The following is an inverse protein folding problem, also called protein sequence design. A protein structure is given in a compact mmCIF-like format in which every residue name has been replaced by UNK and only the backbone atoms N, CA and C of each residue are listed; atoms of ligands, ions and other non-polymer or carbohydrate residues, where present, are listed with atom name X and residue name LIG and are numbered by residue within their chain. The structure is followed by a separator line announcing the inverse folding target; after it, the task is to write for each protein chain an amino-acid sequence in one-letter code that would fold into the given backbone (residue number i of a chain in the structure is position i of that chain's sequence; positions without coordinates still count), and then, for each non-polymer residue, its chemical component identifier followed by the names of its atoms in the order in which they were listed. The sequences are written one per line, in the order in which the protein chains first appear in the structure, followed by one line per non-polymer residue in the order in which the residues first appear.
data_IF_158581256227
#
_entry.id   IF_158581256227
#
_cell.length_a   1.000
_cell.length_b   1.000
_cell.length_c   1.000
_cell.angle_alpha   90.00
_cell.angle_beta   90.00
_cell.angle_gamma   90.00
#
_symmetry.space_group_name_H-M   'P 1'
#
loop_
_entity.id
_entity.type
_entity.pdbx_description
1 polymer ?
#
# COMPACT_ATOMS: atom_id res chain seq x y z
N UNK A 1 -10.17 23.93 16.23
CA UNK A 1 -9.37 23.96 15.01
C UNK A 1 -9.22 22.89 14.52
N UNK A 2 -9.55 21.78 13.58
CA UNK A 2 -10.38 20.61 13.56
C UNK A 2 -8.77 19.75 13.43
N UNK A 3 -8.71 18.77 14.31
CA UNK A 3 -7.99 17.29 14.32
C UNK A 3 -8.53 16.73 13.07
N UNK A 4 -7.28 16.81 11.84
CA UNK A 4 -7.98 15.71 10.84
C UNK A 4 -7.90 13.90 11.86
N UNK A 5 -8.42 13.46 11.88
CA UNK A 5 -7.84 12.13 12.05
C UNK A 5 -6.94 11.83 11.06
N UNK A 6 -5.85 11.87 11.54
CA UNK A 6 -4.87 11.36 11.09
C UNK A 6 -5.17 9.92 10.79
N UNK A 7 -5.58 9.35 8.98
CA UNK A 7 -6.30 8.42 9.11
C UNK A 7 -5.50 7.08 9.10
N UNK A 8 -5.72 6.22 10.18
CA UNK A 8 -4.93 5.33 10.96
C UNK A 8 -4.67 3.93 10.49
N UNK A 9 -5.30 3.99 9.48
CA UNK A 9 -4.94 2.36 8.64
C UNK A 9 -3.74 1.57 8.52
N UNK A 10 -2.75 2.27 8.78
CA UNK A 10 -1.39 1.87 9.16
C UNK A 10 -0.75 1.30 10.85
N UNK A 11 -2.10 2.05 11.75
CA UNK A 11 -1.78 1.31 12.56
C UNK A 11 -2.42 0.11 13.09
N UNK A 12 -3.25 -0.96 12.42
CA UNK A 12 -2.71 -2.42 12.11
C UNK A 12 -1.93 -3.04 11.38
N UNK A 13 -1.10 -2.66 10.76
CA UNK A 13 0.25 -2.69 10.35
C UNK A 13 1.74 -2.97 11.06
N UNK A 14 1.47 -2.93 12.80
CA UNK A 14 2.21 -3.17 13.20
C UNK A 14 2.41 -4.24 14.23
N UNK A 15 1.37 -4.92 13.20
CA UNK A 15 1.32 -6.73 13.44
C UNK A 15 3.21 -7.18 12.64
N UNK A 16 3.58 -8.02 13.25
CA UNK A 16 4.83 -8.38 12.85
C UNK A 16 5.01 -9.54 11.36
N UNK A 17 3.55 -9.17 10.94
CA UNK A 17 3.63 -9.13 9.02
C UNK A 17 4.02 -7.78 8.88
N UNK A 18 3.34 -6.80 9.05
CA UNK A 18 3.52 -5.69 8.38
C UNK A 18 5.11 -4.74 8.56
N UNK A 19 5.61 -5.55 9.63
CA UNK A 19 6.77 -5.05 10.04
C UNK A 19 7.84 -5.93 9.03
N UNK A 20 7.79 -7.19 8.98
CA UNK A 20 8.50 -8.16 7.60
C UNK A 20 8.12 -7.44 6.19
N UNK A 21 6.70 -7.07 5.66
CA UNK A 21 6.70 -6.95 4.89
C UNK A 21 7.26 -5.33 4.83
N UNK A 22 7.29 -4.43 5.73
CA UNK A 22 8.31 -3.46 5.71
C UNK A 22 9.76 -3.53 5.20
N UNK A 23 10.04 -4.04 6.04
CA UNK A 23 11.82 -4.45 6.07
C UNK A 23 11.41 -4.90 4.81
N UNK A 24 11.04 -5.68 3.68
CA UNK A 24 11.11 -6.61 2.11
C UNK A 24 11.02 -5.05 1.03
N UNK A 25 10.16 -4.11 1.63
CA UNK A 25 10.40 -3.00 0.73
C UNK A 25 11.20 -2.34 1.16
N UNK A 26 11.30 -1.99 2.04
CA UNK A 26 13.01 -1.44 2.31
C UNK A 26 13.84 -1.41 1.39
N UNK A 27 14.23 -3.26 1.62
CA UNK A 27 15.41 -3.83 1.53
C UNK A 27 15.66 -3.89 -0.31
N UNK A 28 13.99 -3.47 -1.23
CA UNK A 28 14.14 -3.72 -2.27
C UNK A 28 14.62 -2.22 -2.72
N UNK A 29 14.93 -1.35 -1.82
CA UNK A 29 15.62 -0.11 -1.95
C UNK A 29 16.86 0.26 -1.79
N UNK A 30 17.25 -0.67 -1.13
CA UNK A 30 18.73 -1.23 -0.88
C UNK A 30 18.16 -0.29 0.65
N UNK A 31 17.98 -0.10 1.63
CA UNK A 31 17.18 0.44 2.93
C UNK A 31 17.47 -0.80 3.45
N UNK A 32 18.82 -0.78 4.78
CA UNK A 32 18.37 -1.83 5.69
C UNK A 32 18.44 -1.34 7.19
N UNK A 33 17.47 -1.35 7.86
CA UNK A 33 17.25 -0.48 9.53
C UNK A 33 17.76 -1.61 10.30
N UNK A 34 18.23 -1.30 11.90
CA UNK A 34 17.89 -2.33 12.35
C UNK A 34 16.49 -2.73 13.22
N UNK A 35 15.79 -3.39 13.38
CA UNK A 35 14.81 -3.59 14.08
C UNK A 35 14.08 -2.66 14.51
N UNK A 36 14.86 -2.07 15.68
CA UNK A 36 14.11 -0.91 16.78
C UNK A 36 14.04 0.07 16.02
N UNK A 37 14.91 0.72 14.87
CA UNK A 37 14.65 2.17 14.07
C UNK A 37 13.80 1.49 12.78
N UNK A 38 13.93 0.51 12.53
CA UNK A 38 12.76 0.13 11.23
C UNK A 38 10.94 0.45 11.90
N UNK A 39 11.09 -0.04 12.87
CA UNK A 39 9.54 0.04 14.43
C UNK A 39 9.06 1.36 14.15
N UNK A 40 10.19 2.44 14.32
CA UNK A 40 10.13 3.69 14.58
C UNK A 40 9.62 4.26 13.22
N UNK A 41 10.18 4.05 12.43
CA UNK A 41 10.85 4.53 11.00
C UNK A 41 9.29 4.64 10.38
N UNK A 42 8.60 3.87 10.49
CA UNK A 42 7.14 3.10 10.42
C UNK A 42 6.38 3.87 11.07
N UNK A 43 6.68 4.01 12.11
CA UNK A 43 5.76 4.61 12.92
C UNK A 43 5.49 6.29 12.63
N UNK A 44 6.79 6.75 12.56
CA UNK A 44 6.47 7.97 12.40
C UNK A 44 6.16 8.71 11.19
N UNK A 45 4.63 9.60 11.02
CA UNK A 45 4.19 9.99 9.72
C UNK A 45 5.02 10.67 8.63
N UNK A 46 5.76 11.70 9.61
CA UNK A 46 7.39 12.59 8.54
C UNK A 46 8.57 11.86 8.52
N UNK A 47 8.38 10.58 8.52
CA UNK A 47 9.85 10.16 8.20
C UNK A 47 9.69 9.92 6.75
N UNK A 48 10.86 9.97 6.04
CA UNK A 48 11.53 9.47 5.03
C UNK A 48 10.86 8.07 4.80
N UNK A 49 11.45 7.36 5.69
CA UNK A 49 11.10 5.81 5.31
C UNK A 49 9.66 5.04 5.60
N UNK A 50 8.92 6.52 6.14
CA UNK A 50 7.20 6.16 6.11
C UNK A 50 7.10 6.31 5.17
N UNK A 51 7.38 7.52 3.56
CA UNK A 51 6.64 7.77 3.11
C UNK A 51 7.06 6.58 1.77
N UNK A 52 8.61 6.23 2.19
CA UNK A 52 8.75 5.33 1.07
C UNK A 52 8.31 4.00 1.27
N UNK A 53 7.35 3.56 1.99
CA UNK A 53 6.48 2.22 2.60
C UNK A 53 5.06 2.43 2.12
N UNK A 54 4.86 4.21 2.42
CA UNK A 54 3.24 4.55 2.40
C UNK A 54 2.70 3.90 1.20
N UNK A 55 2.89 3.98 0.05
CA UNK A 55 2.48 3.30 -1.24
C UNK A 55 2.08 2.11 -1.76
N UNK A 56 3.55 1.40 -1.47
CA UNK A 56 3.73 -0.03 -1.70
C UNK A 56 2.88 -0.71 -0.25
N UNK A 57 2.39 -0.35 0.62
CA UNK A 57 1.65 -1.06 1.47
C UNK A 57 0.41 -0.63 1.09
N UNK A 58 -0.14 0.29 0.80
CA UNK A 58 -1.42 0.32 0.47
C UNK A 58 -1.99 -0.40 -1.04
N UNK A 59 -0.32 -0.52 -2.22
CA UNK A 59 -0.70 -1.48 -2.99
C UNK A 59 -0.83 -3.00 -2.86
N UNK A 60 -0.60 -3.34 -1.43
CA UNK A 60 -0.67 -4.49 -1.14
C UNK A 60 -1.81 -4.78 -0.51
N UNK A 61 -2.17 -3.70 0.35
CA UNK A 61 -3.80 -4.10 0.73
C UNK A 61 -4.56 -3.99 -0.08
N UNK A 62 -4.72 -3.48 -1.42
CA UNK A 62 -5.77 -3.00 -2.30
C UNK A 62 -5.65 -4.58 -3.31
N UNK A 63 -4.14 -4.85 -3.34
CA UNK A 63 -4.14 -6.77 -3.84
C UNK A 63 -4.78 -7.55 -3.32
N UNK A 64 -4.67 -7.92 -2.41
CA UNK A 64 -5.86 -8.35 -0.91
C UNK A 64 -7.21 -8.09 -1.49
N UNK A 65 -7.74 -6.82 -1.40
CA UNK A 65 -9.23 -6.47 -1.13
C UNK A 65 -9.44 -7.25 -2.79
N UNK A 66 -8.72 -6.87 -4.02
CA UNK A 66 -9.25 -7.07 -5.21
C UNK A 66 -8.79 -8.63 -5.30
N UNK A 67 -8.29 -9.16 -4.51
CA UNK A 67 -7.71 -10.99 -4.57
C UNK A 67 -9.23 -11.19 -3.99
N UNK A 68 -10.20 -10.88 -3.17
CA UNK A 68 -10.85 -11.27 -2.93
C UNK A 68 -12.28 -11.13 -3.15
N UNK A 69 -12.54 -9.55 -4.08
CA UNK A 69 -13.23 -9.50 -5.17
C UNK A 69 -13.35 -10.50 -6.24
N UNK A 70 -12.07 -11.02 -6.91
CA UNK A 70 -11.70 -11.78 -7.54
C UNK A 70 -12.21 -13.63 -6.99
N UNK A 71 -12.27 -13.89 -6.27
CA UNK A 71 -12.69 -14.88 -5.29
C UNK A 71 -14.52 -14.91 -5.54
N UNK A 72 -14.81 -13.96 -4.89
CA UNK A 72 -16.45 -13.56 -5.29
C UNK A 72 -16.82 -13.68 -7.03
N UNK A 73 -15.91 -13.16 -7.40
CA UNK A 73 -16.17 -13.48 -8.79
C UNK A 73 -16.55 -14.39 -9.71
N UNK A 74 -15.09 -15.04 -9.27
CA UNK A 74 -15.15 -16.67 -9.91
C UNK A 74 -16.03 -17.15 -9.22
N UNK A 75 -16.45 -17.48 -8.09
CA UNK A 75 -17.36 -17.93 -7.12
C UNK A 75 -18.75 -17.79 -8.54
N UNK A 76 -19.24 -16.63 -8.51
CA UNK A 76 -20.30 -16.02 -9.02
C UNK A 76 -20.67 -16.61 -10.63
N UNK A 77 -19.55 -16.72 -11.39
CA UNK A 77 -18.94 -17.60 -12.92
C UNK A 77 -19.38 -19.06 -12.71
N UNK A 78 -18.84 -19.72 -11.62
CA UNK A 78 -18.91 -20.98 -11.03
C UNK A 78 -20.48 -21.69 -11.46
N UNK A 79 -21.22 -20.71 -10.30
CA UNK A 79 -22.65 -20.75 -10.30
C UNK A 79 -23.82 -20.78 -11.69
N UNK A 80 -22.87 -19.54 -12.39
CA UNK A 80 -23.43 -19.95 -13.71
C UNK A 80 -22.99 -20.91 -14.87
N UNK A 81 -21.91 -21.46 -14.78
CA UNK A 81 -21.30 -22.38 -15.56
C UNK A 81 -21.81 -23.73 -14.95
N UNK A 82 -22.16 -23.91 -13.63
CA UNK A 82 -22.82 -25.33 -13.70
C UNK A 82 -24.96 -25.22 -13.81
N UNK A 83 -25.17 -23.86 -13.55
CA UNK A 83 -26.30 -23.92 -14.12
C UNK A 83 -26.57 -24.02 -15.52
N UNK A 84 -25.66 -23.45 -16.28
CA UNK A 84 -25.87 -23.69 -17.90
C UNK A 84 -25.40 -24.85 -18.63
N UNK A 85 -24.24 -25.84 -17.85
CA UNK A 85 -24.49 -27.18 -18.24
C UNK A 85 -25.69 -28.32 -17.28
N UNK A 86 -26.14 -27.76 -16.77
CA UNK A 86 -27.20 -28.30 -16.23
C UNK A 86 -28.32 -28.76 -17.33
N UNK A 87 -28.94 -27.61 -18.59
CA UNK A 87 -29.85 -27.92 -19.70
C UNK A 87 -30.82 -27.11 -19.39
N UNK A 88 -30.84 -26.53 -18.20
CA UNK A 88 -32.06 -25.83 -17.63
C UNK A 88 -32.13 -24.68 -18.57
N UNK A 89 -31.15 -24.01 -18.26
CA UNK A 89 -31.19 -22.39 -19.65
C UNK A 89 -31.53 -22.68 -21.24
N UNK A 90 -31.51 -24.49 -21.39
CA UNK A 90 -32.05 -24.57 -22.82
C UNK A 90 -33.67 -24.82 -22.86
N UNK A 91 -34.34 -24.80 -22.12
CA UNK A 91 -35.68 -25.34 -22.09
C UNK A 91 -36.63 -24.03 -22.84
N UNK A 92 -37.81 -24.30 -23.08
CA UNK A 92 -38.72 -23.10 -23.82
C UNK A 92 -39.10 -21.88 -23.34
N UNK A 93 -39.41 -21.25 -24.12
CA UNK A 93 -40.07 -19.45 -23.39
C UNK A 93 -41.62 -20.04 -22.36
N UNK A 94 -42.06 -20.81 -22.77
CA UNK A 94 -43.16 -21.68 -22.54
C UNK A 94 -43.21 -22.99 -21.06
N UNK A 95 -42.05 -22.64 -20.98
CA UNK A 95 -41.40 -23.68 -20.12
C UNK A 95 -41.79 -23.12 -18.64
N UNK A 96 -42.22 -23.97 -17.62
CA UNK A 96 -41.96 -23.18 -16.06
C UNK A 96 -40.71 -22.84 -15.93
N UNK A 97 -40.75 -21.51 -15.45
CA UNK A 97 -39.63 -20.83 -14.36
C UNK A 97 -39.23 -20.29 -15.79
N UNK A 98 -39.84 -19.84 -17.05
CA UNK A 98 -38.99 -19.10 -17.62
C UNK A 98 -38.57 -17.78 -17.96
N UNK A 99 -39.65 -16.96 -16.65
CA UNK A 99 -39.05 -15.34 -15.90
C UNK A 99 -37.94 -15.58 -15.13
N UNK A 100 -37.89 -17.02 -14.04
CA UNK A 100 -36.52 -17.06 -14.00
C UNK A 100 -35.19 -17.04 -14.62
N UNK A 101 -35.66 -17.59 -15.51
CA UNK A 101 -34.37 -17.79 -16.73
C UNK A 101 -34.56 -16.64 -17.04
N UNK A 102 -34.81 -16.30 -17.82
CA UNK A 102 -34.79 -14.37 -18.22
C UNK A 102 -33.89 -13.43 -17.15
N UNK A 103 -34.33 -13.37 -16.04
CA UNK A 103 -33.64 -13.10 -14.94
C UNK A 103 -32.35 -13.57 -14.49
N UNK A 104 -32.18 -14.99 -14.69
CA UNK A 104 -30.63 -15.20 -14.38
C UNK A 104 -30.02 -15.01 -15.28
N UNK A 105 -30.56 -14.56 -16.73
CA UNK A 105 -29.51 -14.20 -18.08
C UNK A 105 -29.41 -12.93 -18.02
N UNK A 106 -30.11 -12.13 -17.36
CA UNK A 106 -29.48 -10.37 -17.37
C UNK A 106 -28.61 -10.77 -16.46
N UNK A 107 -28.40 -11.29 -15.29
CA UNK A 107 -27.72 -11.12 -13.85
C UNK A 107 -27.11 -11.56 -14.32
N UNK A 108 -26.52 -13.04 -15.78
CA UNK A 108 -25.04 -13.22 -16.43
C UNK A 108 -24.54 -12.27 -16.78
N UNK A 109 -25.55 -11.30 -17.89
CA UNK A 109 -24.75 -10.28 -18.38
C UNK A 109 -24.29 -8.69 -18.06
N UNK A 110 -24.92 -8.86 -16.47
CA UNK A 110 -24.69 -8.07 -15.54
C UNK A 110 -23.09 -8.30 -14.97
N UNK A 111 -22.91 -9.62 -14.36
CA UNK A 111 -21.45 -10.24 -14.11
C UNK A 111 -20.42 -9.66 -15.12
N UNK A 112 -20.83 -9.90 -16.32
CA UNK A 112 -19.71 -10.36 -17.65
C UNK A 112 -19.25 -8.51 -17.80
N UNK A 113 -20.29 -7.82 -17.79
CA UNK A 113 -20.33 -6.63 -17.50
C UNK A 113 -19.40 -5.71 -16.63
N UNK A 114 -19.71 -6.66 -15.55
CA UNK A 114 -19.05 -5.90 -13.85
C UNK A 114 -17.56 -6.98 -14.04
N UNK A 115 -16.92 -7.97 -14.69
CA UNK A 115 -16.44 -8.72 -15.00
C UNK A 115 -15.22 -8.03 -15.73
N UNK A 116 -15.38 -7.47 -16.88
CA UNK A 116 -14.52 -6.25 -18.07
C UNK A 116 -14.04 -5.48 -17.04
N UNK A 117 -14.89 -4.64 -16.59
CA UNK A 117 -14.54 -3.51 -15.70
C UNK A 117 -13.55 -3.60 -14.42
N UNK A 118 -13.62 -4.85 -13.92
CA UNK A 118 -13.20 -5.33 -13.07
C UNK A 118 -11.69 -5.75 -13.18
N UNK A 119 -11.80 -6.51 -14.45
CA UNK A 119 -10.33 -6.62 -14.91
C UNK A 119 -9.68 -5.24 -15.49
N UNK A 120 -10.11 -4.40 -16.30
CA UNK A 120 -9.64 -2.91 -16.34
C UNK A 120 -9.23 -2.66 -15.17
N UNK A 121 -9.72 -2.24 -13.74
CA UNK A 121 -9.26 -1.78 -12.80
C UNK A 121 -8.09 -2.82 -11.89
N UNK A 122 -8.50 -4.29 -12.85
CA UNK A 122 -6.80 -4.83 -12.09
C UNK A 122 -5.72 -4.47 -13.40
N UNK A 123 -5.64 -4.61 -14.33
CA UNK A 123 -4.33 -3.88 -14.99
C UNK A 123 -3.87 -2.74 -14.66
N UNK A 124 -5.07 -1.50 -14.20
CA UNK A 124 -4.84 -0.18 -13.48
C UNK A 124 -3.70 -0.58 -12.27
N UNK A 125 -4.43 -1.03 -11.06
CA UNK A 125 -3.37 -1.54 -10.55
C UNK A 125 -2.06 -2.43 -10.40
N UNK A 126 -1.90 -3.05 -11.54
CA UNK A 126 -0.98 -3.66 -12.05
C UNK A 126 0.12 -2.48 -12.38
N UNK A 127 -0.32 -1.48 -12.87
CA UNK A 127 0.41 -0.57 -13.59
C UNK A 127 0.98 0.29 -12.79
N UNK A 128 -0.09 1.07 -11.74
CA UNK A 128 0.36 1.50 -10.83
C UNK A 128 1.39 1.38 -10.12
N UNK A 129 1.32 -0.36 -9.43
CA UNK A 129 2.70 -0.77 -8.67
C UNK A 129 4.14 -0.39 -9.73
N UNK A 130 3.71 -1.03 -11.28
CA UNK A 130 4.73 -1.03 -11.61
C UNK A 130 5.87 0.14 -11.68
N UNK A 131 4.58 1.30 -11.91
CA UNK A 131 5.01 2.93 -12.05
C UNK A 131 5.57 3.59 -10.74
N UNK A 132 4.74 3.41 -9.67
CA UNK A 132 5.56 3.78 -8.51
C UNK A 132 6.53 3.15 -7.89
N UNK A 133 6.91 2.12 -7.87
CA UNK A 133 7.93 1.37 -7.69
C UNK A 133 9.31 1.86 -8.85
N UNK A 134 9.13 2.06 -9.99
CA UNK A 134 9.93 2.40 -10.43
C UNK A 134 10.38 4.35 -10.13
N UNK A 135 9.41 4.96 -9.56
CA UNK A 135 9.87 6.51 -8.56
C UNK A 135 10.55 6.02 -8.19
N UNK A 136 9.61 4.84 -6.80
CA UNK A 136 10.41 5.01 -5.25
C UNK A 136 11.72 4.30 -5.87
N UNK A 137 11.89 3.46 -6.04
CA UNK A 137 13.22 2.79 -6.56
C UNK A 137 14.28 3.81 -7.47
N UNK A 138 14.19 4.85 -8.22
CA UNK A 138 15.08 5.93 -8.94
C UNK A 138 14.95 6.97 -7.40
N UNK A 139 14.12 7.23 -6.67
CA UNK A 139 14.29 8.28 -5.78
C UNK A 139 15.25 7.45 -4.41
N UNK A 140 15.10 6.44 -4.03
CA UNK A 140 15.90 5.71 -3.36
C UNK A 140 17.34 5.87 -3.62
N UNK A 141 17.69 5.20 -5.00
CA UNK A 141 19.31 5.65 -5.59
C UNK A 141 19.68 7.19 -5.36
N UNK A 142 18.71 7.36 -5.66
CA UNK A 142 19.48 9.49 -5.62
C UNK A 142 19.48 9.48 -4.25
N UNK A 143 19.00 9.28 -3.35
CA UNK A 143 19.05 9.07 -1.86
C UNK A 143 20.51 9.14 -1.34
N UNK A 144 20.45 7.71 -1.31
CA UNK A 144 21.40 6.67 -1.33
C UNK A 144 23.17 6.92 -2.14
N UNK A 145 22.77 7.45 -2.89
CA UNK A 145 23.98 8.42 -3.46
C UNK A 145 24.60 9.44 -2.96
N UNK A 146 23.27 10.52 -2.88
CA UNK A 146 23.82 11.50 -2.06
C UNK A 146 24.03 11.65 -0.52
N UNK A 147 23.26 10.14 0.34
CA UNK A 147 23.78 9.98 1.79
C UNK A 147 24.91 9.89 1.36
N UNK A 148 25.81 9.41 0.90
CA UNK A 148 26.48 8.18 0.86
C UNK A 148 28.37 10.01 0.62
N UNK A 149 27.86 10.62 -0.53
CA UNK A 149 28.59 11.70 -0.40
C UNK A 149 28.55 12.97 0.02
N UNK A 150 27.49 13.41 1.14
CA UNK A 150 26.97 13.90 2.25
C UNK A 150 27.62 13.37 3.56
N UNK A 151 28.01 11.90 3.92
CA UNK A 151 28.75 11.22 5.03
C UNK A 151 30.43 11.32 5.19
N UNK A 152 30.94 11.41 3.17
CA UNK A 152 32.19 11.68 2.81
C UNK A 152 32.78 13.23 3.35
N UNK A 153 31.76 14.11 2.75
CA UNK A 153 31.66 15.39 3.17
C UNK A 153 31.71 16.00 4.47
N UNK A 154 30.92 15.43 5.82
CA UNK A 154 30.54 15.59 6.81
C UNK A 154 32.15 14.38 8.06
N UNK A 155 32.82 13.93 7.27
CA UNK A 155 34.57 13.83 7.79
C UNK A 155 34.68 14.95 8.23
N UNK A 156 35.45 15.63 7.81
CA UNK A 156 36.34 16.56 7.51
C UNK A 156 35.67 17.34 8.97
N UNK A 157 34.54 18.25 8.96
CA UNK A 157 33.62 18.95 9.54
C UNK A 157 33.69 18.32 11.11
N UNK A 158 33.56 16.78 10.82
CA UNK A 158 33.31 16.11 12.63
C UNK A 158 34.78 15.72 12.99
N UNK A 159 35.56 15.94 12.31
CA UNK A 159 37.08 15.43 12.81
C UNK A 159 37.43 16.56 14.06
N UNK A 160 36.87 17.88 13.00
CA UNK A 160 37.07 19.46 13.51
C UNK A 160 36.67 19.11 15.03
N UNK A 161 35.57 18.47 15.47
CA UNK A 161 34.96 18.54 16.31
C UNK A 161 35.34 17.26 17.28
N UNK A 162 36.70 16.47 16.89
CA UNK A 162 36.88 15.63 17.85
C UNK A 162 35.99 14.37 17.36
N UNK A 163 35.66 14.23 16.60
CA UNK A 163 34.99 12.71 16.03
C UNK A 163 35.89 12.31 14.65
N UNK A 164 36.18 10.84 15.62
CA UNK A 164 37.29 9.88 15.03
C UNK A 164 36.32 8.45 14.30
N UNK A 165 35.30 8.75 14.44
CA UNK A 165 34.19 7.26 14.33
C UNK A 165 34.48 6.87 12.53
N UNK A 166 34.21 5.68 12.47
CA UNK A 166 33.87 4.92 11.38
C UNK A 166 32.56 5.97 10.61
N UNK A 167 32.58 5.71 9.26
CA UNK A 167 31.23 5.86 8.57
C UNK A 167 29.93 5.35 8.74
N UNK A 168 29.83 4.01 9.17
CA UNK A 168 28.81 3.53 9.68
C UNK A 168 28.03 4.16 10.89
N UNK A 169 28.98 5.01 11.81
CA UNK A 169 28.33 5.84 12.98
C UNK A 169 27.62 6.97 12.29
N UNK A 170 28.42 7.77 11.21
CA UNK A 170 27.38 8.87 10.56
C UNK A 170 26.61 8.78 10.03
N UNK A 171 26.56 7.54 9.59
CA UNK A 171 25.39 6.91 8.66
C UNK A 171 24.13 6.46 9.83
N UNK A 172 24.59 5.84 11.12
CA UNK A 172 23.50 5.88 11.96
C UNK A 172 23.17 6.84 12.62
N UNK A 173 23.99 8.14 13.01
CA UNK A 173 23.32 9.09 13.25
C UNK A 173 22.44 9.60 11.99
N UNK A 174 22.81 10.09 11.19
CA UNK A 174 21.69 10.79 10.07
C UNK A 174 20.37 10.12 9.70
N UNK A 175 20.57 8.78 9.97
CA UNK A 175 19.19 8.08 10.14
C UNK A 175 18.07 8.07 11.01
N UNK A 176 19.22 8.19 12.65
CA UNK A 176 18.39 8.24 13.53
C UNK A 176 17.70 9.84 13.23
N UNK A 177 18.28 11.15 12.99
CA UNK A 177 17.92 12.29 12.69
C UNK A 177 16.76 12.01 11.56
N UNK A 178 16.82 11.43 10.40
CA UNK A 178 15.74 11.57 9.40
C UNK A 178 14.69 10.81 9.68
N UNK A 179 14.85 9.89 10.39
CA UNK A 179 14.01 9.08 11.49
C UNK A 179 12.64 10.42 12.77
N UNK A 180 13.50 10.91 13.42
CA UNK A 180 13.24 11.86 14.77
C UNK A 180 12.54 13.30 14.17
N UNK A 181 13.03 13.95 12.93
CA UNK A 181 12.93 15.43 12.76
C UNK A 181 11.84 15.21 11.15
N UNK A 182 11.04 16.51 11.56
CA UNK A 182 10.34 16.41 10.41
C UNK A 182 10.89 17.84 9.88
N UNK A 183 12.07 17.21 8.46
CA UNK A 183 12.46 17.99 7.27
C UNK A 183 11.81 18.27 6.13
N UNK A 184 10.64 16.85 5.76
CA UNK A 184 9.95 16.75 4.91
C UNK A 184 9.32 18.12 4.50
N UNK A 185 8.33 18.29 5.47
CA UNK A 185 7.40 19.52 5.46
C UNK A 185 7.80 20.75 5.84
N UNK A 186 8.11 20.90 6.78
CA UNK A 186 9.39 22.56 7.25
C UNK A 186 10.44 22.51 6.95
N UNK A 187 11.25 22.79 6.18
CA UNK A 187 12.84 23.08 6.14
C UNK A 187 13.14 24.69 6.89
N UNK A 188 12.47 25.24 7.76
CA UNK A 188 13.13 26.41 8.32
C UNK A 188 14.61 25.71 9.05
N UNK A 189 15.08 26.90 9.06
CA UNK A 189 16.87 26.93 9.70
C UNK A 189 16.98 26.41 10.87
N UNK A 190 15.60 26.61 12.20
CA UNK A 190 15.58 25.98 13.10
C UNK A 190 15.38 24.06 13.32
N UNK A 191 15.03 23.43 12.03
CA UNK A 191 14.86 22.04 12.10
C UNK A 191 15.79 21.94 11.99
N UNK A 192 16.07 22.37 10.14
CA UNK A 192 17.50 21.85 10.08
C UNK A 192 18.80 21.78 10.90
N UNK A 193 18.39 22.66 12.12
CA UNK A 193 19.25 22.59 13.23
C UNK A 193 18.92 21.51 14.11
N UNK A 194 17.75 21.26 14.22
CA UNK A 194 17.43 20.27 14.77
C UNK A 194 17.40 18.88 14.42
N UNK A 195 17.44 18.25 13.20
CA UNK A 195 18.45 17.76 12.62
C UNK A 195 19.89 17.60 13.15
N UNK A 196 20.84 18.35 13.06
CA UNK A 196 22.01 18.16 14.18
C UNK A 196 22.13 18.09 15.54
N UNK A 197 21.38 18.27 15.91
CA UNK A 197 21.34 17.69 17.11
C UNK A 197 20.66 16.53 17.49
N UNK A 198 20.03 15.60 16.83
CA UNK A 198 19.72 14.63 16.78
C UNK A 198 20.55 13.43 15.91
N UNK A 199 21.29 14.44 15.42
CA UNK A 199 22.81 13.30 14.43
C UNK A 199 23.69 13.64 16.24
N UNK A 200 23.77 14.51 16.71
CA UNK A 200 24.22 14.57 17.95
C UNK A 200 24.61 13.93 19.44
N UNK A 201 22.54 13.32 19.28
CA UNK A 201 22.68 12.66 20.11
C UNK A 201 23.20 11.47 20.04
N UNK A 202 23.50 10.79 18.64
CA UNK A 202 24.27 9.43 18.59
C UNK A 202 25.49 9.43 18.51
N UNK A 203 25.99 10.69 17.81
CA UNK A 203 27.34 10.98 17.72
C UNK A 203 28.54 11.53 19.23
N UNK A 204 27.49 11.62 19.83
CA UNK A 204 27.79 12.43 21.34
C UNK A 204 29.28 13.33 21.51
N UNK A 205 28.83 14.32 20.50
CA UNK A 205 29.32 15.55 20.07
C UNK A 205 29.08 17.02 20.35
N UNK A 206 29.40 17.72 20.51
CA UNK A 206 29.07 19.40 20.89
C UNK A 206 29.70 19.68 19.60
N UNK A 207 28.79 20.42 18.80
CA UNK A 207 29.16 21.15 17.47
C UNK A 207 29.16 22.98 17.88
N UNK A 208 29.80 23.77 17.58
CA UNK A 208 29.89 25.10 17.20
C UNK A 208 28.93 25.19 16.25
N UNK A 209 28.03 26.58 16.26
CA UNK A 209 27.55 27.36 15.49
C UNK A 209 27.82 27.11 13.74
N UNK A 210 29.19 27.63 13.78
CA UNK A 210 29.58 27.64 12.24
C UNK A 210 30.11 26.42 11.56
N UNK A 211 30.27 24.83 12.58
CA UNK A 211 30.23 24.26 12.24
C UNK A 211 28.56 23.15 11.76
N UNK A 212 28.01 24.02 12.21
CA UNK A 212 26.11 23.26 12.39
C UNK A 212 25.76 23.87 10.92
N UNK A 213 26.05 25.34 10.47
CA UNK A 213 26.16 25.87 9.32
C UNK A 213 26.57 25.33 8.16
N UNK A 214 28.01 24.58 8.29
CA UNK A 214 28.47 23.75 7.58
C UNK A 214 27.63 22.75 7.17
N UNK A 215 27.63 21.61 8.37
CA UNK A 215 26.55 20.82 8.27
C UNK A 215 25.66 20.54 7.68
N UNK A 216 24.88 21.69 7.82
CA UNK A 216 23.56 22.30 6.65
C UNK A 216 23.73 22.26 5.54
N UNK A 217 24.73 22.94 5.07
CA UNK A 217 25.41 23.04 3.76
C UNK A 217 25.73 22.31 2.98
N UNK A 218 26.31 21.04 3.59
CA UNK A 218 26.53 19.53 3.20
C UNK A 218 24.96 18.75 2.92
N UNK A 219 24.35 19.45 3.81
CA UNK A 219 23.15 17.98 4.00
C UNK A 219 21.86 18.75 3.00
N UNK A 220 21.94 20.32 2.58
CA UNK A 220 20.90 20.91 1.63
C UNK A 220 20.42 19.75 0.76
N UNK A 221 21.26 19.10 -0.07
CA UNK A 221 20.92 18.22 -1.23
C UNK A 221 20.11 16.79 -0.44
N UNK A 222 20.19 16.62 0.62
CA UNK A 222 19.37 15.39 1.14
C UNK A 222 18.27 16.10 1.85
N UNK A 223 17.82 17.15 1.82
CA UNK A 223 16.63 18.25 2.37
C UNK A 223 16.00 17.87 0.89
N UNK A 224 16.56 18.81 0.66
CA UNK A 224 15.53 19.02 -1.02
C UNK A 224 15.07 17.68 -1.36
N UNK A 225 15.68 16.68 -1.57
CA UNK A 225 15.33 14.99 -1.75
C UNK A 225 14.43 14.46 -1.56
N UNK A 226 13.91 14.98 0.01
CA UNK A 226 12.97 14.46 0.54
C UNK A 226 11.82 15.83 0.90
N UNK A 227 12.15 17.05 0.85
CA UNK A 227 10.81 17.85 0.29
C UNK A 227 10.61 17.18 -1.24
N UNK A 228 10.82 17.17 -2.14
CA UNK A 228 10.84 16.92 -3.82
C UNK A 228 10.21 15.30 -3.48
N UNK A 229 10.63 14.56 -2.70
CA UNK A 229 9.47 13.11 -3.00
C UNK A 229 8.56 13.47 -2.12
N UNK A 230 7.85 13.56 -1.09
CA UNK A 230 6.66 14.17 -0.63
C UNK A 230 5.74 14.62 -1.57
N UNK A 231 6.39 15.72 -2.76
CA UNK A 231 5.21 16.13 -3.79
C UNK A 231 5.07 15.21 -4.79
N UNK A 232 6.76 14.35 -5.13
CA UNK A 232 5.84 13.21 -6.47
C UNK A 232 5.30 11.96 -5.64
N UNK A 233 4.97 11.67 -4.42
CA UNK A 233 4.25 10.53 -3.99
C UNK A 233 2.81 10.83 -3.77
N UNK A 234 2.52 12.04 -3.78
CA UNK A 234 1.19 12.36 -3.41
C UNK A 234 0.08 11.84 -4.60
N UNK A 235 0.58 12.52 -5.87
CA UNK A 235 -0.39 11.43 -7.27
C UNK A 235 -0.53 9.94 -6.56
N UNK A 236 0.51 9.28 -6.08
CA UNK A 236 0.43 7.75 -6.20
C UNK A 236 -0.69 7.63 -4.82
N UNK A 237 -0.36 8.13 -3.94
CA UNK A 237 -1.68 8.08 -2.39
C UNK A 237 -3.12 8.61 -3.42
N UNK A 238 -3.56 9.13 -4.03
CA UNK A 238 -4.85 9.44 -4.22
C UNK A 238 -5.16 8.36 -5.07
N UNK A 239 -4.20 7.86 -6.24
CA UNK A 239 -4.57 6.66 -7.44
C UNK A 239 -5.22 5.79 -6.28
N UNK A 240 -4.16 5.31 -5.51
CA UNK A 240 -3.68 4.11 -4.46
C UNK A 240 -5.27 3.96 -4.11
N UNK A 241 -5.63 4.88 -3.95
CA UNK A 241 -7.06 5.48 -2.60
C UNK A 241 -8.34 5.43 -3.34
N UNK A 242 -8.21 5.86 -4.77
CA UNK A 242 -9.12 5.73 -5.82
C UNK A 242 -9.59 4.13 -6.23
N UNK A 243 -7.85 3.10 -6.31
CA UNK A 243 -8.19 2.00 -6.37
C UNK A 243 -8.92 1.42 -5.04
N UNK A 244 -8.76 1.58 -4.54
CA UNK A 244 -9.18 1.13 -3.07
C UNK A 244 -10.81 0.96 -2.92
N UNK A 245 -11.23 2.46 -3.10
CA UNK A 245 -12.68 3.10 -3.37
C UNK A 245 -13.21 1.60 -4.41
N UNK A 246 -12.73 1.48 -5.46
CA UNK A 246 -13.09 0.81 -6.83
C UNK A 246 -13.27 -1.00 -6.12
N UNK A 247 -12.42 -1.27 -5.58
CA UNK A 247 -11.94 -2.73 -5.42
C UNK A 247 -12.92 -3.01 -4.27
N UNK A 248 -12.99 -2.02 -3.12
CA UNK A 248 -14.08 -1.74 -2.11
C UNK A 248 -15.85 -2.46 -3.01
N UNK A 249 -16.28 -1.40 -4.34
CA UNK A 249 -17.39 -1.45 -4.66
C UNK A 249 -16.82 -3.10 -5.34
N UNK A 250 -16.64 -3.43 -6.12
CA UNK A 250 -16.35 -4.70 -6.89
C UNK A 250 -17.12 -5.94 -6.02
N UNK A 251 -15.85 -5.56 -4.34
CA UNK A 251 -16.13 -6.61 -3.41
C UNK A 251 -17.79 -6.72 -3.34
N UNK A 252 -17.83 -5.84 -3.11
CA UNK A 252 -19.81 -5.36 -2.57
C UNK A 252 -20.39 -5.99 -3.65
N UNK A 253 -20.53 -5.56 -5.17
CA UNK A 253 -21.29 -5.70 -6.02
C UNK A 253 -20.89 -7.52 -6.75
N UNK A 254 -20.01 -8.21 -6.43
CA UNK A 254 -19.61 -9.41 -6.99
C UNK A 254 -20.61 -10.13 -5.68
N UNK A 255 -20.51 -9.73 -4.43
CA UNK A 255 -20.83 -10.47 -3.26
C UNK A 255 -22.61 -10.24 -3.41
N UNK A 256 -23.38 -9.13 -3.86
CA UNK A 256 -25.04 -8.82 -3.75
C UNK A 256 -24.87 -9.90 -5.26
N UNK A 257 -24.11 -9.49 -6.23
CA UNK A 257 -24.45 -10.74 -7.42
C UNK A 257 -24.49 -12.18 -6.92
N UNK A 258 -24.07 -12.98 -6.18
CA UNK A 258 -24.06 -13.94 -5.75
C UNK A 258 -25.28 -14.53 -4.96
N UNK A 259 -25.93 -13.51 -3.92
CA UNK A 259 -26.91 -13.27 -3.33
C UNK A 259 -28.08 -13.41 -4.41
N UNK A 260 -27.90 -12.54 -4.93
CA UNK A 260 -29.32 -12.43 -6.18
C UNK A 260 -29.43 -13.92 -6.98
N UNK A 261 -28.03 -14.40 -7.70
CA UNK A 261 -27.87 -15.79 -8.33
C UNK A 261 -28.58 -16.75 -7.54
N UNK A 262 -28.17 -16.85 -6.23
CA UNK A 262 -28.33 -18.12 -5.58
C UNK A 262 -29.85 -17.85 -4.80
N UNK A 263 -30.61 -16.86 -5.09
CA UNK A 263 -32.08 -16.48 -4.61
C UNK A 263 -32.88 -16.98 -5.81
N UNK A 264 -32.10 -16.59 -7.01
CA UNK A 264 -32.95 -16.92 -8.43
C UNK A 264 -33.10 -18.73 -8.64
N UNK A 265 -32.17 -19.67 -8.33
CA UNK A 265 -31.85 -20.67 -8.17
C UNK A 265 -32.89 -21.41 -7.78
N UNK A 266 -33.21 -21.08 -6.66
CA UNK A 266 -34.42 -21.47 -5.60
C UNK A 266 -35.62 -21.78 -5.94
N UNK A 267 -35.65 -20.77 -7.31
CA UNK A 267 -36.77 -21.02 -7.69
C UNK A 267 -37.04 -21.82 -9.01
N UNK A 268 -35.50 -22.37 -9.44
CA UNK A 268 -35.92 -23.29 -10.37
C UNK A 268 -36.48 -24.39 -10.50
N UNK A 269 -37.54 -24.71 -11.23
CA UNK A 269 -38.11 -26.45 -11.04
C UNK A 269 -37.44 -27.55 -11.34
N UNK A 270 -36.22 -27.73 -12.01
CA UNK A 270 -35.83 -28.92 -11.93
C UNK A 270 -34.01 -29.14 -11.99
N UNK A 271 -33.70 -27.58 -11.11
CA UNK A 271 -32.20 -27.37 -11.16
C UNK A 271 -32.37 -27.15 -9.81
N UNK A 272 -30.83 -27.34 -8.80
CA UNK A 272 -30.36 -27.43 -7.85
C UNK A 272 -29.03 -27.37 -7.50
N UNK A 273 -28.56 -26.40 -6.82
CA UNK A 273 -27.10 -26.53 -6.63
C UNK A 273 -26.80 -27.85 -6.33
N UNK A 274 -25.67 -28.42 -6.08
CA UNK A 274 -25.11 -29.31 -5.64
C UNK A 274 -23.90 -29.23 -4.17
N UNK A 275 -24.98 -29.38 -3.48
CA UNK A 275 -24.44 -29.24 -2.11
C UNK A 275 -22.80 -29.28 -2.05
N UNK A 276 -22.42 -30.65 -2.36
CA UNK A 276 -20.95 -30.97 -2.37
C UNK A 276 -19.66 -30.01 -3.63
N UNK A 277 -20.13 -29.91 -4.28
CA UNK A 277 -19.71 -28.77 -5.33
C UNK A 277 -19.67 -27.39 -4.50
N UNK A 278 -20.69 -26.96 -4.15
CA UNK A 278 -21.39 -25.92 -3.80
C UNK A 278 -20.03 -25.75 -2.33
N UNK A 279 -19.96 -26.66 -1.24
CA UNK A 279 -19.15 -26.25 -0.33
C UNK A 279 -17.58 -26.23 -0.53
N UNK A 280 -17.18 -26.98 -1.75
CA UNK A 280 -15.49 -26.91 -2.06
C UNK A 280 -15.90 -25.83 -3.19
N UNK A 281 -16.55 -25.36 -3.78
CA UNK A 281 -16.67 -23.75 -4.41
C UNK A 281 -16.55 -22.31 -3.65
N UNK A 282 -17.13 -22.60 -2.34
CA UNK A 282 -17.18 -21.69 -1.15
C UNK A 282 -15.91 -21.61 -0.20
N UNK A 283 -14.96 -22.46 -0.23
CA UNK A 283 -14.14 -22.27 0.88
C UNK A 283 -12.99 -21.85 0.55
N UNK A 284 -12.41 -20.88 -0.66
CA UNK A 284 -12.07 -19.46 -0.65
C UNK A 284 -12.46 -18.21 -0.01
N UNK A 285 -13.98 -18.16 -0.18
CA UNK A 285 -14.84 -17.26 0.75
C UNK A 285 -14.76 -16.58 1.71
N UNK A 286 -13.84 -17.90 2.78
CA UNK A 286 -13.95 -17.43 4.53
C UNK A 286 -13.15 -16.42 4.46
N UNK A 287 -13.50 -15.02 4.17
CA UNK A 287 -12.57 -14.37 4.31
C UNK A 287 -12.89 -12.98 4.98
N UNK A 288 -12.47 -12.03 6.03
CA UNK A 288 -12.70 -11.23 6.83
C UNK A 288 -13.48 -9.56 5.97
N UNK A 289 -14.47 -9.79 5.30
CA UNK A 289 -15.10 -8.92 4.28
C UNK A 289 -15.04 -7.20 4.67
N UNK A 290 -14.79 -7.08 6.36
CA UNK A 290 -14.24 -6.14 6.49
C UNK A 290 -12.92 -4.99 6.59
N UNK A 291 -11.83 -5.82 5.60
CA UNK A 291 -10.68 -5.90 5.59
C UNK A 291 -11.42 -4.63 4.29
N UNK A 292 -9.70 -3.06 4.51
CA UNK A 292 -9.72 -1.96 4.01
C UNK A 292 -11.04 -1.13 3.85
N UNK A 293 -12.51 -1.55 4.99
CA UNK A 293 -13.34 -0.72 4.91
C UNK A 293 -12.50 0.95 5.57
N UNK A 294 -13.09 1.87 4.85
CA UNK A 294 -12.91 3.29 5.51
C UNK A 294 -13.26 3.15 6.84
N UNK A 295 -12.43 3.43 7.84
CA UNK A 295 -12.76 3.46 9.43
C UNK A 295 -12.98 5.56 9.10
#
# INVERSE_FOLDING_TARGET
MNGEEVNNELSHWFSTYGVITAERILGKYQVNLEHAELVEAIKTPTSLYHHLVRVPLRNVLNGIILEQANDYHVYAQKLFIDYLLSGESAKDEEAQGAVTREALERERQQLIALGDEFHRIHGQHDYLIAESQSVLIKVSHMFNSEMEKAINALKSPLKTANFSGPKSEIRKAMRHALIYCNIMDNQTEENKFSFIEKMNDILKISLTQDLKVRIVFNLEKIFKIESDFNVQIQEYIVKTEEITQSANSFRDQFYETILRVVDLIKFLPDYKIDPEQDAINREPLYFDKSIGAAG
#
